data_IF_043855200008
#
_entry.id   IF_043855200008
#
_cell.length_a   1.000
_cell.length_b   1.000
_cell.length_c   1.000
_cell.angle_alpha   90.00
_cell.angle_beta   90.00
_cell.angle_gamma   90.00
#
_symmetry.space_group_name_H-M   'P 1'
#
loop_
_entity.id
_entity.type
_entity.pdbx_description
1 polymer ?
#
# COMPACT_ATOMS: atom_id res chain seq x y z
N UNK A 1 -11.29 33.42 20.62
CA UNK A 1 -10.16 32.53 21.77
C UNK A 1 -9.21 31.69 20.12
N UNK A 2 -8.19 32.09 20.69
CA UNK A 2 -7.28 31.83 20.05
C UNK A 2 -6.87 29.96 20.07
N UNK A 3 -7.14 29.17 18.68
CA UNK A 3 -6.74 28.21 18.39
C UNK A 3 -5.36 27.97 18.79
N UNK A 4 -4.94 27.06 20.58
CA UNK A 4 -3.91 26.43 20.20
C UNK A 4 -2.93 26.17 19.21
N UNK A 5 -2.60 26.00 18.51
CA UNK A 5 -2.16 25.65 17.09
C UNK A 5 -1.65 24.04 17.72
N UNK A 6 -2.01 23.14 17.20
CA UNK A 6 -1.66 21.82 17.03
C UNK A 6 0.00 22.03 16.85
N UNK A 7 1.02 21.79 17.85
CA UNK A 7 2.35 21.66 18.22
C UNK A 7 2.59 19.88 17.29
N UNK A 8 2.81 20.04 15.56
CA UNK A 8 3.63 18.53 15.50
C UNK A 8 4.71 18.39 16.50
N UNK A 9 5.08 16.97 16.76
CA UNK A 9 6.17 16.93 16.95
C UNK A 9 7.36 16.75 16.21
N UNK A 10 8.40 16.95 16.54
CA UNK A 10 9.74 17.26 15.61
C UNK A 10 10.01 15.82 14.98
N UNK A 11 10.63 15.22 13.93
CA UNK A 11 11.23 14.55 14.07
C UNK A 11 11.64 13.51 14.90
N UNK A 12 12.87 13.99 15.47
CA UNK A 12 13.43 13.39 17.05
C UNK A 12 12.49 12.94 17.86
N UNK A 13 11.48 13.87 17.98
CA UNK A 13 10.38 13.74 19.09
C UNK A 13 9.86 12.63 18.64
N UNK A 14 9.58 12.60 17.09
CA UNK A 14 8.65 10.87 16.46
C UNK A 14 9.32 9.67 16.92
N UNK A 15 10.40 9.78 16.61
CA UNK A 15 11.38 8.50 16.76
C UNK A 15 11.73 8.71 17.75
N UNK A 16 11.68 8.99 18.92
CA UNK A 16 11.80 8.64 20.71
C UNK A 16 10.64 8.33 20.73
N UNK A 17 9.57 8.30 20.51
CA UNK A 17 8.29 8.38 21.26
C UNK A 17 8.05 6.94 20.82
N UNK A 18 7.57 6.31 22.65
CA UNK A 18 7.51 5.07 22.91
C UNK A 18 6.33 4.22 21.90
N UNK A 19 6.16 4.72 21.29
CA UNK A 19 4.80 4.05 20.46
C UNK A 19 5.45 4.06 18.84
N UNK A 20 6.29 5.20 18.56
CA UNK A 20 7.04 4.65 17.24
C UNK A 20 7.69 3.38 16.83
N UNK A 21 8.05 2.42 17.54
CA UNK A 21 8.20 1.18 17.04
C UNK A 21 6.97 0.33 16.91
N UNK A 22 5.57 0.60 17.13
CA UNK A 22 4.52 -0.24 17.04
C UNK A 22 4.00 0.54 15.84
N UNK A 23 4.56 1.92 15.34
CA UNK A 23 3.64 2.39 13.97
C UNK A 23 4.21 1.23 12.76
N UNK A 24 4.99 0.83 12.84
CA UNK A 24 5.26 -0.46 11.99
C UNK A 24 5.46 -2.00 12.04
N UNK A 25 4.88 -2.77 11.54
CA UNK A 25 4.86 -4.13 11.95
C UNK A 25 5.75 -4.77 11.09
N UNK A 26 6.98 -5.58 11.79
CA UNK A 26 7.39 -7.08 11.04
C UNK A 26 6.39 -8.16 11.40
N UNK A 27 5.58 -8.08 10.15
CA UNK A 27 4.88 -9.02 9.68
C UNK A 27 5.72 -9.94 8.74
N UNK A 28 6.38 -11.57 9.66
CA UNK A 28 6.86 -12.04 8.28
C UNK A 28 5.70 -12.79 7.12
N UNK A 29 5.74 -13.13 6.34
CA UNK A 29 4.97 -13.59 5.22
C UNK A 29 5.04 -15.10 4.98
N UNK A 30 4.58 -15.73 5.06
CA UNK A 30 4.45 -17.52 4.44
C UNK A 30 5.24 -17.75 3.50
N UNK A 31 4.90 -16.79 2.44
CA UNK A 31 6.31 -16.95 1.01
C UNK A 31 6.06 -15.21 0.60
N UNK A 32 7.55 -15.26 -0.14
CA UNK A 32 7.62 -14.20 -0.66
C UNK A 32 8.50 -14.12 -2.44
N UNK A 33 8.18 -13.39 -2.86
CA UNK A 33 9.66 -13.50 -4.19
C UNK A 33 9.09 -12.54 -5.17
N UNK A 34 10.01 -12.41 -6.31
CA UNK A 34 9.23 -11.59 -7.69
C UNK A 34 9.39 -12.55 -8.82
N UNK A 35 8.13 -11.86 -9.37
CA UNK A 35 7.40 -12.19 -10.30
C UNK A 35 7.67 -11.75 -11.41
N UNK A 36 8.59 -12.13 -12.70
CA UNK A 36 9.04 -11.51 -14.06
C UNK A 36 7.38 -11.17 -14.48
N UNK A 37 7.61 -10.21 -14.91
CA UNK A 37 6.20 -9.75 -15.95
C UNK A 37 6.38 -9.05 -16.84
N UNK A 38 5.08 -8.92 -17.82
CA UNK A 38 5.53 -7.71 -19.48
C UNK A 38 6.51 -8.01 -20.55
N UNK A 39 7.11 -9.62 -20.20
CA UNK A 39 8.15 -9.63 -21.22
C UNK A 39 7.68 -8.48 -22.69
N UNK A 40 6.48 -9.07 -22.77
CA UNK A 40 5.78 -8.79 -24.17
C UNK A 40 5.58 -7.53 -24.30
N UNK A 41 5.35 -6.66 -23.68
CA UNK A 41 4.76 -5.35 -22.93
C UNK A 41 6.04 -4.56 -22.82
N UNK A 42 6.14 -3.86 -21.68
CA UNK A 42 6.98 -2.92 -21.43
C UNK A 42 8.33 -3.38 -20.21
N UNK A 43 8.38 -4.82 -20.36
CA UNK A 43 9.56 -5.47 -19.29
C UNK A 43 10.60 -6.03 -20.20
N UNK A 44 11.60 -6.96 -19.88
CA UNK A 44 10.46 -7.83 -18.49
C UNK A 44 10.86 -6.60 -17.00
N UNK A 45 10.08 -6.97 -16.45
CA UNK A 45 9.89 -5.63 -14.78
C UNK A 45 9.91 -7.20 -13.75
N UNK A 46 10.64 -6.86 -12.28
CA UNK A 46 10.30 -7.74 -11.36
C UNK A 46 8.97 -7.12 -10.61
N UNK A 47 8.25 -7.37 -10.13
CA UNK A 47 7.29 -7.31 -9.28
C UNK A 47 7.25 -8.28 -7.76
N UNK A 48 7.64 -7.45 -6.85
CA UNK A 48 7.44 -7.98 -5.56
C UNK A 48 6.62 -8.55 -4.93
N UNK A 49 6.08 -9.43 -4.28
CA UNK A 49 4.75 -9.86 -3.56
C UNK A 49 5.13 -10.67 -2.74
N UNK A 50 4.28 -11.07 -1.66
CA UNK A 50 4.03 -11.26 -0.57
C UNK A 50 3.00 -11.73 -0.06
N UNK A 51 2.41 -13.41 0.39
CA UNK A 51 1.86 -14.33 0.77
C UNK A 51 1.60 -14.48 1.94
N UNK A 52 0.55 -14.12 2.74
CA UNK A 52 -0.15 -14.23 4.54
C UNK A 52 -0.88 -14.96 4.85
N UNK A 53 -0.58 -16.34 5.21
CA UNK A 53 -2.39 -17.06 5.53
C UNK A 53 -1.75 -18.25 4.46
N UNK A 54 -2.68 -18.66 5.01
CA UNK A 54 -2.52 -20.41 4.09
C UNK A 54 -4.21 -20.70 4.19
N UNK A 55 -4.95 -20.47 4.39
CA UNK A 55 -6.60 -20.38 4.09
C UNK A 55 -7.09 -20.51 2.90
N UNK A 56 -7.88 -21.38 2.56
CA UNK A 56 -9.13 -21.19 1.16
C UNK A 56 -9.68 -19.96 0.59
N UNK A 57 -9.60 -18.78 1.23
CA UNK A 57 -10.36 -17.48 0.91
C UNK A 57 -9.20 -17.12 0.43
N UNK A 58 -8.94 -17.10 -0.83
CA UNK A 58 -7.73 -15.70 -1.31
C UNK A 58 -8.48 -14.17 -1.98
N UNK A 59 -7.32 -13.25 -0.86
CA UNK A 59 -7.65 -11.76 -1.12
C UNK A 59 -6.82 -11.40 -1.75
N UNK A 60 -6.63 -10.59 -2.73
CA UNK A 60 -5.68 -9.70 -3.16
C UNK A 60 -5.67 -8.31 -3.26
N UNK A 61 -4.44 -7.43 -2.30
CA UNK A 61 -4.75 -6.01 -2.23
C UNK A 61 -3.51 -5.61 -2.95
N UNK A 62 -4.31 -4.28 -3.51
CA UNK A 62 -3.79 -3.73 -4.38
C UNK A 62 -3.44 -1.93 -4.03
N UNK A 63 -2.63 -1.78 -3.88
CA UNK A 63 -2.05 -0.15 -3.00
C UNK A 63 -2.59 1.07 -4.06
N UNK A 64 -2.44 2.25 -3.77
CA UNK A 64 -2.50 3.50 -4.08
C UNK A 64 -1.03 4.08 -4.64
N UNK A 65 -1.37 5.26 -5.49
CA UNK A 65 0.04 5.79 -5.60
C UNK A 65 0.95 6.16 -4.63
N UNK A 66 2.19 5.65 -4.99
CA UNK A 66 3.31 6.03 -4.43
C UNK A 66 3.59 5.35 -2.59
N UNK A 67 2.78 4.53 -2.74
CA UNK A 67 2.63 3.45 -1.31
C UNK A 67 2.72 2.00 -1.34
N UNK A 68 4.06 1.60 -0.59
CA UNK A 68 4.27 0.21 -0.66
C UNK A 68 3.14 -0.80 -0.02
N UNK A 69 3.27 -2.39 -0.44
CA UNK A 69 2.45 -3.53 0.14
C UNK A 69 1.98 -3.51 1.82
N UNK A 70 2.91 -2.78 2.28
CA UNK A 70 3.59 -2.52 4.09
C UNK A 70 2.51 -1.70 4.83
N UNK A 71 1.87 -0.90 3.92
CA UNK A 71 0.47 -0.13 4.41
C UNK A 71 -0.61 -0.82 4.68
N UNK A 72 -0.97 -1.80 4.54
CA UNK A 72 -1.67 -2.46 4.66
C UNK A 72 -1.45 -3.20 5.73
N UNK A 73 -1.11 -3.16 6.69
CA UNK A 73 -0.16 -3.54 7.73
C UNK A 73 -1.33 -4.67 8.90
N UNK A 74 -2.06 -3.49 9.10
CA UNK A 74 -3.72 -3.58 9.52
C UNK A 74 -4.36 -5.12 9.25
N UNK A 75 -4.97 -5.02 7.99
CA UNK A 75 -5.40 -5.97 7.37
C UNK A 75 -4.95 -7.34 7.09
N UNK A 76 -2.98 -7.24 7.06
CA UNK A 76 -2.33 -8.27 6.88
C UNK A 76 -2.13 -8.75 8.23
N UNK A 77 -2.41 -8.28 9.80
CA UNK A 77 -2.09 -8.69 10.32
C UNK A 77 -3.55 -9.46 10.74
N UNK A 78 -4.83 -9.05 11.02
CA UNK A 78 -5.84 -9.65 11.03
C UNK A 78 -6.48 -10.95 9.81
N UNK A 79 -5.93 -10.53 9.00
CA UNK A 79 -6.60 -11.76 7.92
C UNK A 79 -5.70 -12.78 7.63
N UNK A 80 -4.16 -12.12 7.41
CA UNK A 80 -2.92 -12.80 7.19
C UNK A 80 -2.57 -13.66 8.09
N UNK A 81 -2.49 -13.39 9.50
CA UNK A 81 -1.81 -13.68 10.76
C UNK A 81 -2.75 -14.34 11.71
N UNK A 82 -3.93 -13.40 12.21
CA UNK A 82 -5.03 -13.77 13.11
C UNK A 82 -5.94 -14.58 12.88
N UNK A 83 -6.85 -14.59 11.14
CA UNK A 83 -7.37 -15.46 10.76
C UNK A 83 -6.73 -16.59 9.60
N UNK A 84 -4.98 -16.68 9.73
CA UNK A 84 -4.85 -17.55 8.42
C UNK A 84 -5.03 -18.56 8.07
N UNK A 85 -6.00 -19.23 9.11
CA UNK A 85 -6.75 -20.79 8.27
C UNK A 85 -8.14 -20.43 7.53
N UNK A 86 -8.08 -19.39 7.47
CA UNK A 86 -9.26 -18.54 6.96
C UNK A 86 -9.19 -18.11 5.04
N UNK A 87 -7.81 -17.65 5.61
CA UNK A 87 -7.78 -16.54 4.18
C UNK A 87 -6.56 -16.30 3.54
N UNK A 88 -5.82 -16.55 2.87
CA UNK A 88 -4.90 -16.34 2.00
C UNK A 88 -4.52 -14.96 1.11
N UNK A 89 -3.39 -14.19 1.91
CA UNK A 89 -3.64 -12.64 1.38
C UNK A 89 -2.41 -12.81 0.49
N UNK A 90 -2.80 -12.00 -0.46
CA UNK A 90 -1.91 -11.40 -1.46
C UNK A 90 -1.53 -10.10 -1.82
N UNK A 91 -0.15 -10.02 -1.61
CA UNK A 91 -0.11 -8.31 -1.29
C UNK A 91 1.29 -8.09 -2.99
N UNK A 92 1.27 -7.13 -3.04
CA UNK A 92 2.27 -6.40 -4.40
C UNK A 92 2.69 -5.22 -4.18
N UNK A 93 3.71 -4.88 -4.60
CA UNK A 93 4.53 -3.66 -4.72
C UNK A 93 4.51 -3.27 -5.86
N UNK A 94 3.01 -2.25 -6.51
CA UNK A 94 3.01 -2.40 -7.61
C UNK A 94 4.37 -1.01 -8.42
N UNK A 95 4.96 -1.90 -9.90
CA UNK A 95 5.45 -0.91 -10.53
C UNK A 95 5.92 0.33 -10.44
N UNK A 96 7.20 0.52 -10.09
CA UNK A 96 8.07 2.14 -9.97
C UNK A 96 7.87 2.23 -8.29
N UNK A 97 7.39 1.37 -6.97
CA UNK A 97 7.51 1.15 -6.02
C UNK A 97 7.82 0.64 -5.53
N UNK A 98 8.74 0.34 -3.81
CA UNK A 98 9.14 -0.52 -3.18
C UNK A 98 9.92 -1.52 -3.85
N UNK A 99 9.81 -2.65 -3.50
CA UNK A 99 11.05 -3.64 -3.96
C UNK A 99 10.56 -3.93 -5.39
N UNK A 100 9.51 -3.64 -6.01
CA UNK A 100 9.58 -3.88 -7.67
C UNK A 100 10.61 -2.84 -8.40
N UNK A 101 10.58 -3.33 -9.64
CA UNK A 101 11.33 -2.29 -10.50
C UNK A 101 10.63 -1.25 -10.70
N UNK A 102 11.49 -0.32 -11.19
CA UNK A 102 11.31 1.45 -11.52
C UNK A 102 11.20 1.68 -12.84
N UNK A 103 11.13 1.34 -13.92
CA UNK A 103 11.13 1.54 -15.32
C UNK A 103 11.08 3.07 -15.65
N UNK A 104 11.86 3.70 -16.46
CA UNK A 104 11.42 4.88 -16.63
C UNK A 104 10.25 4.63 -18.43
N UNK A 105 9.24 4.69 -17.81
CA UNK A 105 8.15 4.03 -18.73
C UNK A 105 6.93 5.37 -18.58
N UNK A 106 5.99 4.96 -19.61
CA UNK A 106 4.82 5.43 -19.11
C UNK A 106 3.75 4.23 -18.51
N UNK A 107 3.32 4.65 -17.19
CA UNK A 107 2.55 3.87 -16.80
C UNK A 107 1.10 3.78 -16.57
N UNK A 108 0.09 2.64 -17.45
CA UNK A 108 -1.10 2.71 -17.67
C UNK A 108 -1.35 2.04 -16.42
N UNK A 109 -2.75 2.34 -15.60
CA UNK A 109 -3.48 0.92 -15.19
C UNK A 109 -3.78 -0.09 -15.75
N UNK A 110 -3.65 0.12 -17.22
CA UNK A 110 -4.25 -1.06 -17.99
C UNK A 110 -3.00 -2.28 -17.70
N UNK A 111 -1.75 -1.19 -18.25
CA UNK A 111 -0.74 -2.39 -18.24
C UNK A 111 -0.39 -2.89 -16.64
N UNK A 112 -0.41 -1.49 -15.37
CA UNK A 112 -0.33 -2.58 -14.09
C UNK A 112 -1.39 -3.30 -13.53
N UNK A 113 -2.76 -3.83 -14.16
CA UNK A 113 -3.62 -4.71 -14.08
C UNK A 113 -2.79 -5.86 -14.77
N UNK A 114 -2.58 -5.88 -16.08
CA UNK A 114 -1.82 -6.92 -16.64
C UNK A 114 -0.54 -7.85 -15.80
N UNK A 115 0.15 -6.76 -15.48
CA UNK A 115 1.10 -7.25 -14.23
C UNK A 115 0.45 -8.22 -13.28
N UNK A 116 -0.88 -7.11 -12.46
CA UNK A 116 -1.38 -8.15 -11.30
C UNK A 116 -1.57 -10.05 -12.32
N UNK A 117 -2.08 -9.86 -13.44
CA UNK A 117 -3.07 -11.62 -13.83
C UNK A 117 -1.68 -12.10 -13.87
N UNK A 118 -0.45 -11.54 -14.31
CA UNK A 118 0.75 -12.16 -14.80
C UNK A 118 1.51 -12.78 -12.90
N UNK A 119 1.38 -11.97 -12.39
CA UNK A 119 1.97 -12.61 -10.86
C UNK A 119 0.87 -13.53 -10.35
N UNK A 120 -0.36 -13.31 -10.63
CA UNK A 120 -1.67 -14.65 -10.40
C UNK A 120 -1.17 -15.61 -10.65
N UNK A 121 -1.13 -15.53 -12.44
CA UNK A 121 -0.31 -16.93 -13.04
C UNK A 121 1.28 -17.41 -12.45
N UNK A 122 1.94 -16.80 -12.23
CA UNK A 122 3.07 -17.13 -11.49
C UNK A 122 2.92 -17.75 -10.20
N UNK A 123 2.23 -17.67 -9.63
CA UNK A 123 1.13 -18.14 -8.16
C UNK A 123 0.60 -18.98 -8.42
N UNK A 124 -0.22 -19.39 -9.55
CA UNK A 124 -1.07 -20.44 -9.79
C UNK A 124 -2.35 -20.41 -9.39
N UNK A 125 -2.73 -18.89 -9.19
CA UNK A 125 -4.12 -18.28 -8.64
C UNK A 125 -4.78 -18.20 -10.18
N UNK A 126 -5.08 -18.98 -10.78
CA UNK A 126 -6.41 -18.86 -11.97
C UNK A 126 -7.60 -19.49 -12.54
N UNK A 127 -7.96 -20.09 -10.63
CA UNK A 127 -9.39 -20.79 -11.16
C UNK A 127 -10.54 -19.35 -10.76
N UNK A 128 -11.54 -19.55 -11.85
CA UNK A 128 -12.36 -18.30 -12.13
C UNK A 128 -13.36 -18.50 -10.77
N UNK A 129 -13.67 -16.89 -10.85
CA UNK A 129 -14.39 -16.57 -9.62
C UNK A 129 -13.80 -17.17 -7.94
N UNK A 130 -12.75 -16.77 -7.99
CA UNK A 130 -11.69 -17.59 -6.87
C UNK A 130 -11.17 -15.99 -5.83
N UNK A 131 -11.08 -15.27 -6.75
CA UNK A 131 -10.58 -14.07 -5.94
C UNK A 131 -11.09 -12.80 -5.45
N UNK A 132 -10.84 -12.38 -4.25
CA UNK A 132 -11.06 -11.21 -3.57
C UNK A 132 -10.45 -9.84 -4.02
N UNK A 133 -10.60 -9.19 -4.63
CA UNK A 133 -9.83 -7.87 -5.03
C UNK A 133 -10.07 -6.80 -4.35
N UNK A 134 -9.16 -6.07 -3.36
CA UNK A 134 -9.51 -4.66 -3.37
C UNK A 134 -8.17 -3.89 -3.44
N UNK A 135 -8.91 -2.63 -4.09
CA UNK A 135 -8.01 -1.71 -4.40
C UNK A 135 -8.34 -0.29 -3.77
N UNK A 136 -6.81 -0.07 -3.31
CA UNK A 136 -7.08 1.55 -2.91
C UNK A 136 -6.90 2.79 -3.94
N UNK A 137 -7.74 3.95 -3.85
CA UNK A 137 -7.02 4.35 -4.88
C UNK A 137 -6.64 4.62 -6.39
N UNK A 138 -5.49 4.60 -6.54
CA UNK A 138 -4.86 4.44 -7.99
C UNK A 138 -5.14 2.78 -8.25
N UNK A 139 -4.56 2.05 -6.89
CA UNK A 139 -5.30 0.37 -6.60
C UNK A 139 -6.17 0.40 -7.04
N UNK A 140 -7.75 1.31 -6.84
CA UNK A 140 -9.08 1.04 -7.11
C UNK A 140 -9.29 1.00 -9.23
N UNK A 141 -8.36 2.20 -9.51
CA UNK A 141 -8.26 1.82 -10.71
C UNK A 141 -7.89 0.46 -11.61
N UNK A 142 -6.87 0.19 -10.93
CA UNK A 142 -6.25 -0.92 -11.23
C UNK A 142 -7.15 -1.96 -11.32
N UNK A 143 -8.02 -2.37 -10.42
CA UNK A 143 -8.69 -3.33 -10.07
C UNK A 143 -9.59 -3.62 -10.82
N UNK A 144 -10.72 -2.30 -11.70
CA UNK A 144 -11.60 -1.79 -12.09
C UNK A 144 -10.70 -2.83 -13.52
N UNK A 145 -10.10 -2.50 -13.97
CA UNK A 145 -9.03 -2.96 -15.51
C UNK A 145 -9.46 -4.33 -15.20
N UNK A 146 -8.16 -5.05 -14.17
CA UNK A 146 -8.53 -6.47 -13.87
C UNK A 146 -10.09 -7.01 -13.90
N UNK A 147 -10.50 -6.37 -13.53
CA UNK A 147 -12.14 -6.96 -13.60
C UNK A 147 -13.07 -6.81 -14.51
N UNK A 148 -12.41 -5.74 -15.20
CA UNK A 148 -12.54 -5.98 -17.28
C UNK A 148 -12.11 -6.93 -18.04
N UNK A 149 -10.70 -7.30 -17.82
CA UNK A 149 -10.14 -7.96 -18.48
C UNK A 149 -10.12 -9.45 -17.97
N UNK A 150 -9.81 -9.91 -19.02
CA UNK A 150 -9.46 -11.58 -19.05
C UNK A 150 -8.86 -12.02 -18.65
N UNK A 151 -8.16 -12.95 -18.02
CA UNK A 151 -9.75 -14.38 -17.42
C UNK A 151 -10.34 -13.42 -16.24
N UNK A 152 -11.38 -13.78 -16.40
CA UNK A 152 -12.66 -13.62 -15.26
C UNK A 152 -12.66 -14.11 -14.11
N UNK A 153 -11.60 -14.07 -12.93
CA UNK A 153 -11.22 -14.64 -11.49
C UNK A 153 -11.93 -14.47 -10.45
N UNK A 154 -12.09 -12.42 -10.39
CA UNK A 154 -12.69 -12.06 -9.22
C UNK A 154 -14.16 -12.63 -8.97
N UNK A 155 -14.34 -13.14 -7.75
CA UNK A 155 -15.10 -13.32 -6.98
C UNK A 155 -16.15 -11.87 -6.16
N UNK A 156 -15.30 -10.94 -5.86
CA UNK A 156 -15.67 -9.52 -5.71
C UNK A 156 -14.93 -8.50 -6.09
N UNK A 157 -14.92 -7.54 -5.83
CA UNK A 157 -14.35 -6.63 -5.90
C UNK A 157 -14.55 -5.54 -4.79
N UNK A 158 -13.98 -4.83 -3.85
CA UNK A 158 -13.60 -3.82 -3.08
C UNK A 158 -12.87 -2.65 -3.67
N UNK A 159 -13.88 -1.51 -3.73
CA UNK A 159 -13.15 -0.11 -4.43
C UNK A 159 -13.27 0.81 -3.24
N UNK A 160 -12.21 1.07 -2.76
CA UNK A 160 -11.54 2.65 -1.63
C UNK A 160 -11.03 3.42 -2.03
N UNK A 161 -11.94 4.83 -1.92
CA UNK A 161 -10.62 6.02 -1.68
C UNK A 161 -10.56 5.93 -3.83
N UNK A 162 -11.27 5.95 -4.72
CA UNK A 162 -11.09 5.98 -6.15
C UNK A 162 -11.97 6.62 -6.94
N UNK A 163 -11.66 6.38 -8.35
CA UNK A 163 -12.47 6.65 -9.67
C UNK A 163 -12.51 5.85 -10.36
N UNK A 164 -13.15 5.82 -11.07
CA UNK A 164 -12.79 5.53 -12.52
C UNK A 164 -12.35 5.66 -13.51
N UNK A 165 -11.83 7.17 -13.42
CA UNK A 165 -10.91 7.51 -14.57
C UNK A 165 -10.53 9.31 -13.42
N UNK A 166 -9.34 9.11 -13.88
CA UNK A 166 -9.11 10.65 -13.30
C UNK A 166 -9.38 11.77 -14.01
N UNK A 167 -10.51 12.23 -14.13
CA UNK A 167 -11.27 13.09 -14.62
C UNK A 167 -10.67 15.04 -13.86
N UNK A 168 -9.58 15.49 -14.88
CA UNK A 168 -9.41 16.99 -13.97
C UNK A 168 -10.09 18.18 -14.45
N UNK A 169 -11.08 18.71 -14.18
CA UNK A 169 -11.96 19.61 -14.59
C UNK A 169 -11.22 20.81 -14.60
N UNK A 170 -10.20 20.98 -13.32
CA UNK A 170 -9.06 22.15 -13.13
C UNK A 170 -8.42 22.34 -14.72
N UNK A 171 -8.20 23.89 -14.42
CA UNK A 171 -7.65 24.54 -15.50
C UNK A 171 -5.75 24.14 -15.52
N UNK A 172 -5.51 23.97 -16.64
CA UNK A 172 -4.23 23.26 -17.18
C UNK A 172 -3.07 23.67 -16.53
N UNK A 173 -3.26 24.94 -16.20
CA UNK A 173 -2.15 25.93 -15.09
C UNK A 173 -1.94 25.21 -13.66
N UNK A 174 -3.26 25.32 -13.16
CA UNK A 174 -3.83 24.78 -11.77
C UNK A 174 -2.68 23.04 -11.90
N UNK A 175 -3.32 22.51 -13.03
CA UNK A 175 -3.00 21.12 -12.90
C UNK A 175 -1.28 20.61 -12.90
N UNK A 176 -0.36 21.78 -13.45
CA UNK A 176 0.72 22.20 -14.05
C UNK A 176 1.68 22.80 -12.40
N UNK A 177 0.46 23.43 -11.90
CA UNK A 177 1.30 23.96 -10.71
C UNK A 177 0.97 22.74 -9.31
N UNK A 178 0.15 21.88 -9.58
CA UNK A 178 -0.23 20.87 -8.57
C UNK A 178 1.00 19.92 -9.02
N UNK A 179 1.37 19.69 -9.86
CA UNK A 179 2.73 18.64 -10.50
C UNK A 179 3.37 18.97 -9.80
N UNK A 180 4.11 20.50 -10.32
CA UNK A 180 5.23 21.25 -9.96
C UNK A 180 5.50 20.94 -8.25
N UNK A 181 4.34 21.19 -7.65
CA UNK A 181 4.34 20.84 -6.33
C UNK A 181 4.51 19.68 -5.65
N UNK A 182 4.58 18.78 -6.24
CA UNK A 182 4.35 17.27 -5.98
C UNK A 182 6.31 16.80 -6.45
N UNK A 183 6.43 17.76 -7.33
CA UNK A 183 7.91 17.43 -7.71
C UNK A 183 9.04 18.17 -6.86
N UNK A 184 8.66 19.13 -6.09
CA UNK A 184 9.20 20.07 -5.31
C UNK A 184 9.69 19.37 -4.08
N UNK A 185 10.80 19.25 -3.93
CA UNK A 185 11.96 18.89 -2.74
C UNK A 185 11.33 19.40 -1.58
N UNK A 186 10.67 18.79 -0.53
CA UNK A 186 10.54 19.06 1.22
C UNK A 186 11.07 18.41 1.79
N UNK A 187 11.29 19.19 2.95
CA UNK A 187 11.72 18.29 4.16
C UNK A 187 11.13 17.35 4.70
N UNK A 188 11.46 16.31 5.27
CA UNK A 188 10.80 15.43 6.06
C UNK A 188 9.43 15.69 6.85
N UNK A 189 9.91 16.48 7.60
CA UNK A 189 9.54 17.32 8.86
C UNK A 189 7.91 17.69 7.59
N UNK A 190 8.13 18.76 7.05
CA UNK A 190 7.48 18.85 6.19
C UNK A 190 6.02 18.16 5.15
N UNK A 191 6.68 17.64 5.01
CA UNK A 191 6.26 15.84 3.88
C UNK A 191 4.96 15.26 5.00
N UNK A 192 5.26 14.87 6.43
CA UNK A 192 4.92 14.23 7.64
C UNK A 192 3.64 15.14 7.71
N UNK A 193 4.17 16.18 8.04
CA UNK A 193 3.17 17.38 8.44
C UNK A 193 1.78 17.84 7.70
N UNK A 194 2.35 17.78 6.16
CA UNK A 194 1.71 18.20 4.87
C UNK A 194 0.86 16.71 4.64
N UNK A 195 0.84 15.39 5.32
CA UNK A 195 0.37 14.39 4.97
C UNK A 195 -0.84 13.88 6.09
N UNK A 196 0.09 14.29 7.02
CA UNK A 196 -1.43 14.36 7.72
C UNK A 196 -2.43 15.59 7.91
N UNK A 197 -2.08 16.84 8.18
CA UNK A 197 -3.19 17.20 7.77
C UNK A 197 -4.03 16.94 6.36
N UNK A 198 -3.95 16.23 5.45
CA UNK A 198 -4.54 15.81 4.20
C UNK A 198 -4.97 14.82 4.55
N UNK A 199 -4.15 13.69 5.63
CA UNK A 199 -5.18 12.68 6.18
C UNK A 199 -6.12 12.57 7.03
N UNK A 200 -6.09 13.18 8.20
CA UNK A 200 -6.65 13.53 9.03
C UNK A 200 -7.35 15.00 9.40
N UNK A 201 -8.49 15.20 9.94
CA UNK A 201 -9.01 16.71 10.55
C UNK A 201 -8.17 16.98 11.59
N UNK A 202 -7.92 18.16 12.08
CA UNK A 202 -7.16 18.69 13.04
C UNK A 202 -7.47 18.51 14.30
N UNK A 203 -8.93 17.95 14.23
CA UNK A 203 -9.71 17.47 15.77
C UNK A 203 -9.08 15.97 15.88
N UNK A 204 -8.93 15.63 14.96
CA UNK A 204 -8.62 13.84 14.78
C UNK A 204 -7.11 13.87 15.42
N UNK A 205 -6.25 14.42 14.93
CA UNK A 205 -4.74 14.98 15.09
C UNK A 205 -4.75 15.24 16.69
N UNK A 206 -5.57 15.97 17.05
CA UNK A 206 -5.57 16.33 18.62
C UNK A 206 -5.89 16.04 19.76
N UNK A 207 -6.56 14.75 19.14
CA UNK A 207 -7.50 14.06 19.73
C UNK A 207 -6.01 12.65 20.23
N UNK A 208 -6.57 12.11 21.97
CA UNK A 208 -5.31 10.94 22.03
C UNK A 208 -5.46 9.80 21.23
N UNK A 209 -4.56 9.19 20.67
CA UNK A 209 -4.16 7.68 19.82
C UNK A 209 -5.26 6.87 20.52
N UNK A 210 -6.06 6.46 20.07
CA UNK A 210 -7.30 5.65 20.61
C UNK A 210 -7.12 4.62 19.54
N UNK A 211 -6.37 4.24 18.63
CA UNK A 211 -6.20 3.13 17.73
C UNK A 211 -5.88 1.99 18.23
N UNK A 212 -6.52 0.76 17.93
CA UNK A 212 -6.52 -0.57 18.32
C UNK A 212 -5.67 -1.21 18.70
N UNK A 213 -5.28 -1.91 19.78
CA UNK A 213 -4.07 -2.37 20.68
C UNK A 213 -3.08 -2.92 19.95
N UNK A 214 -1.79 -2.65 19.62
CA UNK A 214 -0.52 -3.42 19.78
C UNK A 214 -0.71 -5.00 19.05
N UNK A 215 -0.35 -5.21 18.44
CA UNK A 215 -0.32 -6.97 18.24
C UNK A 215 0.19 -7.54 18.80
N UNK A 216 -0.62 -8.44 20.07
CA UNK A 216 -0.26 -9.11 21.07
C UNK A 216 0.96 -10.82 20.81
N UNK A 217 1.95 -10.47 20.86
CA UNK A 217 2.53 -12.00 20.94
C UNK A 217 1.87 -13.18 20.99
N UNK A 218 0.83 -13.16 21.98
CA UNK A 218 -0.01 -14.24 22.00
C UNK A 218 -0.70 -14.87 20.82
N UNK A 219 -1.13 -13.48 20.51
CA UNK A 219 -2.17 -13.09 18.94
C UNK A 219 -1.82 -13.36 18.07
N UNK A 220 -0.62 -12.63 17.36
CA UNK A 220 0.21 -12.65 16.88
C UNK A 220 1.57 -13.45 16.57
N UNK A 221 1.65 -14.57 16.64
CA UNK A 221 3.35 -15.06 17.27
C UNK A 221 4.22 -14.46 15.81
N UNK A 222 4.00 -14.00 14.74
CA UNK A 222 5.00 -13.54 13.69
C UNK A 222 4.77 -11.88 13.24
N UNK A 223 3.95 -11.50 14.20
CA UNK A 223 3.97 -9.70 14.01
C UNK A 223 5.17 -9.28 15.73
N UNK A 224 6.19 -8.77 15.29
CA UNK A 224 7.18 -8.03 16.35
C UNK A 224 7.25 -6.85 15.73
N UNK A 225 7.32 -5.49 16.45
CA UNK A 225 7.38 -4.40 16.69
C UNK A 225 9.17 -4.26 15.92
N UNK A 226 9.18 -3.38 14.81
CA UNK A 226 10.66 -3.51 13.98
C UNK A 226 11.56 -3.45 14.67
N UNK A 227 12.63 -4.16 15.08
CA UNK A 227 13.80 -3.28 16.07
C UNK A 227 14.32 -1.92 15.31
N UNK A 228 14.25 -0.71 16.25
CA UNK A 228 14.59 0.41 15.86
C UNK A 228 15.75 0.89 14.71
N UNK A 229 16.77 -0.39 14.80
CA UNK A 229 17.88 0.03 13.37
C UNK A 229 17.43 -0.54 12.36
N UNK A 230 16.18 -0.90 12.00
CA UNK A 230 15.67 -1.23 10.81
C UNK A 230 15.09 -0.43 9.54
N UNK A 231 14.47 0.58 10.50
CA UNK A 231 13.71 1.96 10.26
C UNK A 231 14.37 2.84 9.14
N UNK A 232 15.77 3.20 9.40
CA UNK A 232 16.28 3.88 8.91
C UNK A 232 16.15 3.56 7.53
N UNK A 233 16.14 2.49 7.07
CA UNK A 233 16.72 2.15 5.48
C UNK A 233 15.80 2.28 4.32
N UNK A 234 14.68 2.31 4.91
CA UNK A 234 13.35 2.33 4.48
C UNK A 234 12.60 3.92 3.97
N UNK A 235 13.19 4.68 5.03
CA UNK A 235 12.53 6.08 4.29
C UNK A 235 13.36 6.73 3.48
N UNK A 236 14.34 5.97 3.19
CA UNK A 236 15.69 6.67 2.15
C UNK A 236 15.44 6.09 0.86
N UNK A 237 14.58 5.19 0.15
CA UNK A 237 14.01 4.59 -0.56
C UNK A 237 12.55 5.27 -1.24
N UNK A 238 12.03 5.79 -0.48
CA UNK A 238 10.71 6.67 -0.93
C UNK A 238 11.23 8.14 -1.30
N UNK A 239 12.19 8.81 -1.59
CA UNK A 239 12.69 9.86 -2.04
C UNK A 239 12.84 9.31 -3.63
#
# INVERSE_FOLDING_TARGET
MASDALRFPSIDETLNHPAYPGAKWDLIPDSQGKASVAKDRSGPIDIAWQIHGHGPIKIVLIMGLAASMNAWQRQTCYFGHDHADQYTMLLLDNRGVGTSDKPLARYTTTEMAADVVEVLDHLGWTSPRSLHVVGLSLGGMIAQELACAPPRRLASLSLLCTTACLESDRPVLETLCDRFHLLRPKSLARIVHDTAERLFPQAWLAAPDEAAGLPSPHTTRRCVPVDSGSCLLTLAAAC
#
